data_IF_368286068217
#
_entry.id   IF_368286068217
#
_cell.length_a   1.000
_cell.length_b   1.000
_cell.length_c   1.000
_cell.angle_alpha   90.00
_cell.angle_beta   90.00
_cell.angle_gamma   90.00
#
_symmetry.space_group_name_H-M   'P 1'
#
loop_
_entity.id
_entity.type
_entity.pdbx_description
1 polymer ?
#
# COMPACT_ATOMS: atom_id res chain seq x y z
N UNK A 1 0.59 8.10 -13.73
CA UNK A 1 0.93 6.86 -14.05
C UNK A 1 0.44 5.63 -12.86
N UNK A 2 1.69 5.55 -11.60
CA UNK A 2 1.37 4.72 -10.77
C UNK A 2 -0.14 5.31 -10.14
N UNK A 3 -0.60 6.71 -9.59
CA UNK A 3 -1.43 7.00 -8.57
C UNK A 3 -3.25 6.35 -9.38
N UNK A 4 -2.64 6.66 -10.82
CA UNK A 4 -4.01 6.06 -11.64
C UNK A 4 -4.10 4.78 -11.68
N UNK A 5 -3.09 4.00 -11.62
CA UNK A 5 -3.35 2.32 -11.74
C UNK A 5 -3.54 1.90 -10.24
N UNK A 6 -2.92 2.53 -9.03
CA UNK A 6 -3.57 2.20 -7.88
C UNK A 6 -5.26 2.55 -7.80
N UNK A 7 -5.91 3.59 -8.53
CA UNK A 7 -6.72 4.29 -7.67
C UNK A 7 -7.70 3.15 -9.16
N UNK A 8 -7.71 3.08 -9.85
CA UNK A 8 -8.04 1.38 -10.89
C UNK A 8 -8.33 0.42 -10.13
N UNK A 9 -7.03 -0.09 -9.43
CA UNK A 9 -7.00 -1.61 -8.55
C UNK A 9 -7.88 -0.92 -7.71
N UNK A 10 -8.51 -0.19 -6.84
CA UNK A 10 -9.08 0.01 -5.38
C UNK A 10 -10.85 0.17 -5.82
N UNK A 11 -11.06 0.59 -7.17
CA UNK A 11 -12.47 0.51 -7.87
C UNK A 11 -12.57 -1.23 -8.23
N UNK A 12 -11.88 -1.61 -8.99
CA UNK A 12 -11.78 -3.59 -9.51
C UNK A 12 -12.06 -4.01 -8.47
N UNK A 13 -10.96 -4.16 -7.48
CA UNK A 13 -11.20 -4.77 -6.06
C UNK A 13 -12.23 -4.74 -5.79
N UNK A 14 -13.01 -3.49 -5.32
CA UNK A 14 -14.19 -3.23 -4.76
C UNK A 14 -15.36 -4.05 -5.59
N UNK A 15 -15.35 -4.06 -6.75
CA UNK A 15 -16.04 -4.60 -7.47
C UNK A 15 -15.82 -6.31 -7.29
N UNK A 16 -15.03 -6.88 -7.15
CA UNK A 16 -14.58 -8.76 -6.90
C UNK A 16 -15.03 -8.69 -5.63
N UNK A 17 -14.73 -8.01 -4.88
CA UNK A 17 -14.69 -8.34 -2.97
C UNK A 17 -16.43 -8.59 -3.28
N UNK A 18 -17.14 -7.93 -3.91
CA UNK A 18 -18.52 -7.73 -4.09
C UNK A 18 -19.10 -9.34 -4.62
N UNK A 19 -18.57 -9.93 -4.84
CA UNK A 19 -18.96 -11.24 -5.57
C UNK A 19 -17.99 -12.38 -4.89
N UNK A 20 -16.85 -12.12 -4.66
CA UNK A 20 -15.41 -13.41 -3.69
C UNK A 20 -15.45 -12.96 -2.62
N UNK A 21 -15.13 -13.81 -2.03
CA UNK A 21 -14.00 -13.69 -0.54
C UNK A 21 -12.78 -13.05 -0.59
N UNK A 22 -11.94 -12.10 -0.11
CA UNK A 22 -10.79 -11.39 0.00
C UNK A 22 -9.67 -12.75 -0.37
N UNK A 23 -10.12 -13.62 0.51
CA UNK A 23 -8.91 -14.32 -0.01
C UNK A 23 -8.80 -15.22 -1.27
N UNK A 24 -9.95 -15.07 -2.00
CA UNK A 24 -9.57 -15.48 -3.12
C UNK A 24 -9.40 -14.68 -4.56
N UNK A 25 -9.44 -13.34 -4.19
CA UNK A 25 -9.31 -12.28 -4.45
C UNK A 25 -7.84 -11.80 -4.65
N UNK A 26 -7.15 -11.82 -3.50
CA UNK A 26 -5.75 -11.91 -3.14
C UNK A 26 -5.06 -12.81 -3.54
N UNK A 27 -5.43 -13.99 -3.66
CA UNK A 27 -4.83 -14.99 -4.26
C UNK A 27 -4.58 -15.12 -6.05
N UNK A 28 -5.63 -14.38 -6.30
CA UNK A 28 -5.54 -14.35 -8.14
C UNK A 28 -4.67 -13.36 -8.20
N UNK A 29 -4.62 -12.18 -7.98
CA UNK A 29 -3.87 -10.84 -7.73
C UNK A 29 -2.66 -11.42 -7.41
N UNK A 30 -1.92 -11.96 -6.56
CA UNK A 30 -0.34 -12.25 -5.82
C UNK A 30 -0.44 -13.37 -7.20
N UNK A 31 -1.36 -14.30 -7.72
CA UNK A 31 -0.59 -15.35 -8.74
C UNK A 31 -0.47 -14.61 -10.07
N UNK A 32 -1.57 -13.61 -10.40
CA UNK A 32 -1.07 -12.68 -11.85
C UNK A 32 0.52 -12.23 -11.60
N UNK A 33 0.70 -10.97 -10.26
CA UNK A 33 1.42 -10.41 -10.03
C UNK A 33 2.73 -11.16 -10.01
N UNK A 34 2.70 -12.47 -9.81
CA UNK A 34 3.69 -13.24 -10.21
C UNK A 34 4.49 -13.67 -11.11
N UNK A 35 3.72 -13.89 -11.97
CA UNK A 35 3.42 -14.59 -13.59
C UNK A 35 4.29 -12.92 -13.92
N UNK A 36 3.54 -11.92 -13.76
CA UNK A 36 4.07 -10.75 -14.63
C UNK A 36 5.33 -10.55 -13.74
N UNK A 37 5.96 -10.45 -12.73
CA UNK A 37 7.15 -10.07 -11.72
C UNK A 37 8.17 -11.22 -12.73
N UNK A 38 8.09 -12.20 -12.70
CA UNK A 38 8.74 -13.23 -12.58
C UNK A 38 9.97 -13.07 -13.81
N UNK A 39 9.38 -12.50 -15.34
CA UNK A 39 10.47 -12.49 -16.01
C UNK A 39 11.67 -11.33 -15.72
N UNK A 40 11.02 -10.20 -15.56
CA UNK A 40 11.85 -8.85 -14.67
C UNK A 40 12.73 -9.62 -13.39
N UNK A 41 12.16 -10.26 -12.60
CA UNK A 41 12.98 -10.69 -11.68
C UNK A 41 13.88 -11.87 -11.35
N UNK A 42 13.91 -12.73 -13.07
CA UNK A 42 14.45 -14.30 -13.03
C UNK A 42 15.87 -13.71 -13.02
N UNK A 43 16.87 -13.30 -13.30
CA UNK A 43 17.92 -13.03 -13.59
C UNK A 43 18.36 -12.74 -11.91
N UNK A 44 17.80 -11.45 -11.25
CA UNK A 44 18.27 -11.46 -9.86
C UNK A 44 17.76 -12.97 -9.62
N UNK A 45 16.71 -13.56 -9.26
CA UNK A 45 16.38 -14.26 -8.48
C UNK A 45 17.45 -15.76 -8.75
N UNK A 46 18.24 -16.00 -9.55
CA UNK A 46 18.71 -17.05 -10.17
C UNK A 46 20.09 -16.84 -9.49
N UNK A 47 21.10 -15.26 -9.59
CA UNK A 47 22.36 -14.74 -8.96
C UNK A 47 22.28 -14.41 -7.64
N UNK A 48 21.11 -14.57 -6.85
CA UNK A 48 20.96 -14.34 -5.70
C UNK A 48 21.41 -15.98 -4.78
N UNK A 49 22.53 -15.64 -4.05
CA UNK A 49 22.78 -16.70 -3.09
C UNK A 49 22.12 -16.66 -1.90
N UNK A 50 21.01 -17.74 -1.51
CA UNK A 50 20.30 -18.12 -0.85
C UNK A 50 20.91 -18.87 0.22
N UNK A 51 21.74 -19.15 0.35
CA UNK A 51 23.03 -19.87 1.52
C UNK A 51 23.80 -19.34 2.22
N UNK A 52 24.55 -18.40 1.91
CA UNK A 52 25.43 -16.76 2.02
C UNK A 52 24.52 -16.11 2.78
N UNK A 53 23.35 -16.18 2.31
CA UNK A 53 22.36 -15.31 3.47
C UNK A 53 22.02 -15.46 4.53
N UNK A 54 22.50 -13.99 5.40
CA UNK A 54 22.39 -13.65 6.91
C UNK A 54 20.68 -14.36 7.39
N UNK A 55 20.84 -15.12 8.67
CA UNK A 55 18.94 -15.76 9.16
C UNK A 55 18.27 -13.95 9.61
N UNK A 56 18.95 -13.11 10.26
CA UNK A 56 18.13 -12.27 10.14
C UNK A 56 17.34 -11.63 8.64
N UNK A 57 18.23 -11.89 7.43
CA UNK A 57 17.53 -11.34 6.14
C UNK A 57 16.60 -11.90 5.82
N UNK A 58 16.38 -13.04 6.19
CA UNK A 58 15.56 -14.23 5.49
C UNK A 58 14.20 -14.01 6.71
N UNK A 59 14.45 -13.84 7.75
CA UNK A 59 13.57 -13.33 8.64
C UNK A 59 12.31 -12.13 8.58
N UNK A 60 13.55 -11.14 8.00
CA UNK A 60 13.08 -9.58 7.17
C UNK A 60 12.36 -9.88 6.37
N UNK A 61 12.37 -10.97 5.13
CA UNK A 61 11.85 -11.46 4.05
C UNK A 61 10.71 -12.17 4.47
N UNK A 62 10.42 -12.78 5.31
CA UNK A 62 9.12 -13.77 5.74
C UNK A 62 8.45 -12.57 6.72
N UNK A 63 8.61 -11.69 7.55
CA UNK A 63 7.83 -10.89 7.67
C UNK A 63 7.28 -9.79 6.48
N UNK A 64 7.68 -9.26 5.47
CA UNK A 64 7.60 -9.05 4.76
C UNK A 64 6.20 -9.26 4.11
N UNK A 65 6.78 -10.44 3.58
CA UNK A 65 5.82 -11.43 2.97
C UNK A 65 4.54 -11.55 3.23
N UNK A 66 4.61 -11.54 4.81
CA UNK A 66 3.21 -12.31 5.83
C UNK A 66 2.76 -11.31 6.11
N UNK A 67 3.21 -10.28 6.70
CA UNK A 67 2.40 -9.43 7.86
C UNK A 67 2.28 -7.98 7.00
N UNK A 68 3.56 -7.51 6.35
CA UNK A 68 3.22 -6.18 5.54
C UNK A 68 2.50 -6.02 4.16
N UNK A 69 2.38 -7.33 3.43
CA UNK A 69 2.02 -7.37 2.11
C UNK A 69 0.75 -8.06 2.04
N UNK A 70 1.23 -9.83 2.40
CA UNK A 70 -0.30 -10.54 2.77
C UNK A 70 -1.08 -10.30 3.81
N UNK A 71 -0.89 -10.12 4.57
CA UNK A 71 -1.67 -9.09 5.82
C UNK A 71 -2.38 -8.42 5.97
N UNK A 72 -1.63 -7.20 5.80
CA UNK A 72 -1.72 -5.82 4.64
C UNK A 72 -2.78 -5.75 3.71
N UNK A 73 -2.80 -6.35 2.94
CA UNK A 73 -3.62 -6.27 1.44
C UNK A 73 -5.47 -7.07 2.01
N UNK A 74 -5.48 -7.92 2.74
CA UNK A 74 -5.84 -8.78 3.75
C UNK A 74 -7.04 -7.91 4.66
N UNK A 75 -6.18 -7.61 5.45
CA UNK A 75 -7.23 -6.35 6.00
C UNK A 75 -7.79 -5.04 5.33
N UNK A 76 -6.65 -4.43 4.11
CA UNK A 76 -7.18 -3.36 3.34
C UNK A 76 -8.41 -3.66 2.77
N UNK A 77 -8.48 -4.97 2.17
CA UNK A 77 -9.53 -5.39 1.36
C UNK A 77 -10.69 -5.77 2.23
N UNK A 78 -10.80 -6.08 3.69
CA UNK A 78 -11.54 -6.37 4.47
C UNK A 78 -12.11 -5.01 5.05
N UNK A 79 -11.19 -3.62 4.95
CA UNK A 79 -11.44 -2.33 5.64
C UNK A 79 -12.51 -1.86 4.70
N UNK A 80 -12.34 -1.82 3.15
CA UNK A 80 -12.93 -1.57 2.02
C UNK A 80 -14.57 -2.13 2.05
N UNK A 81 -14.80 -3.14 2.37
CA UNK A 81 -15.89 -4.11 2.74
C UNK A 81 -16.67 -3.50 3.72
N UNK A 82 -15.84 -2.87 4.76
CA UNK A 82 -16.65 -2.61 5.97
C UNK A 82 -17.10 -0.91 5.72
N UNK A 83 -15.93 -0.17 5.36
CA UNK A 83 -16.13 1.58 5.53
C UNK A 83 -16.14 1.96 4.44
N UNK A 84 -15.95 1.33 3.19
CA UNK A 84 -16.23 1.21 1.72
C UNK A 84 -14.61 2.44 1.02
N UNK A 85 -14.48 1.91 0.12
CA UNK A 85 -13.47 2.93 -1.07
C UNK A 85 -13.07 4.30 -0.54
N UNK A 86 -13.85 4.58 -0.43
CA UNK A 86 -13.93 6.49 -0.35
C UNK A 86 -12.92 6.65 1.14
N UNK A 87 -13.16 6.12 2.09
CA UNK A 87 -13.08 6.10 3.37
C UNK A 87 -11.39 5.47 3.75
N UNK A 88 -11.38 4.63 2.81
CA UNK A 88 -9.95 3.42 3.48
C UNK A 88 -9.06 4.78 2.31
N UNK A 89 -9.08 5.38 0.93
CA UNK A 89 -8.33 5.94 0.42
C UNK A 89 -8.03 7.31 1.39
N UNK A 90 -9.27 8.17 1.89
CA UNK A 90 -8.60 8.95 2.49
C UNK A 90 -7.50 8.50 4.45
N UNK A 91 -7.82 7.24 4.67
CA UNK A 91 -6.70 6.81 5.48
C UNK A 91 -5.30 6.23 4.95
N UNK A 92 -5.30 6.17 3.97
CA UNK A 92 -3.60 5.91 3.21
C UNK A 92 -3.18 7.27 3.71
N UNK A 93 -4.05 8.44 3.53
CA UNK A 93 -2.75 9.83 3.78
C UNK A 93 -2.44 9.86 5.36
N UNK A 94 -2.80 8.99 6.41
CA UNK A 94 -2.06 9.08 7.52
C UNK A 94 -1.09 7.83 7.59
N UNK A 95 -0.53 6.66 6.58
CA UNK A 95 0.06 6.14 6.09
C UNK A 95 1.60 6.87 6.33
N UNK A 96 2.26 7.97 5.43
CA UNK A 96 3.22 8.75 6.00
C UNK A 96 3.37 9.55 6.86
N UNK A 97 2.58 10.01 7.89
CA UNK A 97 2.31 10.64 8.79
C UNK A 97 2.83 9.43 10.38
N UNK A 98 2.36 8.23 10.09
CA UNK A 98 3.12 7.09 10.50
C UNK A 98 4.18 7.06 10.67
N UNK A 99 4.44 7.00 9.15
CA UNK A 99 5.93 6.67 8.48
C UNK A 99 6.90 7.63 9.36
N UNK A 100 6.90 9.11 9.16
CA UNK A 100 7.27 10.21 9.53
C UNK A 100 7.80 9.55 10.70
N UNK A 101 6.91 9.58 11.76
CA UNK A 101 6.77 9.23 13.23
C UNK A 101 7.93 8.32 13.96
N UNK A 102 7.40 6.90 13.00
CA UNK A 102 8.07 5.82 13.99
C UNK A 102 9.86 5.89 13.56
N UNK A 103 10.05 6.33 12.16
CA UNK A 103 11.69 6.82 11.46
C UNK A 103 12.53 8.18 12.26
N UNK A 104 11.42 8.84 13.02
CA UNK A 104 12.09 9.89 14.24
C UNK A 104 12.61 8.89 15.35
N UNK A 105 11.19 8.00 16.13
CA UNK A 105 11.61 7.37 16.86
C UNK A 105 12.74 6.88 17.14
N UNK A 106 12.89 6.00 15.65
CA UNK A 106 14.21 5.10 15.59
C UNK A 106 15.25 5.58 15.45
N UNK A 107 15.29 6.59 15.68
CA UNK A 107 16.62 7.56 15.49
C UNK A 107 17.53 7.36 13.91
N UNK A 108 16.64 6.84 13.02
CA UNK A 108 17.53 6.66 11.95
C UNK A 108 17.35 7.48 10.99
N UNK A 109 17.02 8.63 11.34
CA UNK A 109 16.96 9.89 10.81
C UNK A 109 17.90 11.05 11.35
N UNK A 110 18.50 11.07 10.44
CA UNK A 110 19.45 12.98 10.54
C UNK A 110 18.40 13.96 9.67
N UNK A 111 17.63 14.13 10.54
CA UNK A 111 16.98 15.28 9.71
C UNK A 111 17.32 16.66 9.16
N UNK A 112 17.33 16.69 8.07
CA UNK A 112 18.06 17.24 7.04
C UNK A 112 17.22 18.89 6.91
N UNK A 113 17.38 19.60 6.61
CA UNK A 113 16.30 21.10 6.45
C UNK A 113 15.42 20.34 4.72
N UNK A 114 15.86 19.80 4.09
CA UNK A 114 15.45 19.15 2.85
C UNK A 114 14.31 18.31 3.32
N UNK A 115 14.54 17.03 4.21
CA UNK A 115 13.53 16.22 4.46
C UNK A 115 12.27 16.76 5.07
N UNK A 116 12.34 17.92 5.64
CA UNK A 116 11.70 18.34 6.03
C UNK A 116 10.30 19.55 5.51
N UNK A 117 11.20 20.02 4.69
CA UNK A 117 10.37 20.79 3.46
C UNK A 117 9.63 19.98 2.47
N UNK A 118 10.52 18.77 2.56
CA UNK A 118 9.42 17.93 1.77
C UNK A 118 8.55 17.24 2.45
N UNK A 119 8.73 16.59 3.49
CA UNK A 119 7.61 15.99 4.50
C UNK A 119 5.98 17.47 4.08
N UNK A 120 6.56 18.95 4.79
CA UNK A 120 5.69 19.61 4.67
C UNK A 120 5.24 19.82 3.56
N UNK A 121 5.59 19.64 2.38
CA UNK A 121 5.09 19.91 0.79
C UNK A 121 4.21 18.65 0.47
N UNK A 122 4.52 16.84 1.11
CA UNK A 122 3.54 15.96 0.79
C UNK A 122 2.09 16.32 2.09
N UNK A 123 2.37 16.54 2.98
CA UNK A 123 1.45 16.63 4.05
C UNK A 123 0.29 17.69 3.62
N UNK A 124 0.78 19.45 3.04
CA UNK A 124 0.09 20.02 2.55
C UNK A 124 -0.74 19.65 0.97
N UNK A 125 -0.15 18.59 -0.12
CA UNK A 125 -0.88 18.19 -0.96
C UNK A 125 -1.91 17.24 -0.29
N UNK A 126 -1.67 16.92 0.78
CA UNK A 126 -2.69 15.48 0.67
C UNK A 126 -3.64 16.42 1.43
N UNK A 127 -3.53 17.46 2.79
CA UNK A 127 -4.23 18.13 3.02
C UNK A 127 -5.32 18.75 2.35
N UNK A 128 -4.79 19.75 1.40
CA UNK A 128 -5.74 20.32 0.22
C UNK A 128 -6.53 19.33 -0.66
N UNK A 129 -6.17 17.68 -1.12
CA UNK A 129 -6.78 16.37 -1.65
C UNK A 129 -8.23 16.36 -0.91
N UNK A 130 -7.68 16.11 0.38
CA UNK A 130 -8.69 15.53 2.01
C UNK A 130 -9.79 16.58 1.32
N UNK A 131 -9.52 17.99 1.73
CA UNK A 131 -10.22 19.17 1.47
C UNK A 131 -11.08 19.43 0.79
N UNK A 132 -11.12 19.24 -0.45
CA UNK A 132 -11.89 18.78 -1.99
C UNK A 132 -13.44 18.29 -1.40
N UNK A 133 -14.25 19.16 -1.21
CA UNK A 133 -15.68 19.18 -0.55
C UNK A 133 -16.67 17.87 -1.17
N UNK A 134 -17.07 17.33 -0.22
CA UNK A 134 -18.24 16.78 -1.08
C UNK A 134 -19.28 17.58 -1.75
N UNK A 135 -19.22 17.23 -2.93
CA UNK A 135 -20.39 17.83 -3.70
C UNK A 135 -21.40 16.61 -3.80
N UNK A 136 -22.29 16.53 -2.97
CA UNK A 136 -23.25 16.23 -3.10
C UNK A 136 -24.38 16.25 -4.22
N UNK A 137 -24.46 15.49 -4.76
CA UNK A 137 -25.36 15.09 -6.22
C UNK A 137 -26.70 14.55 -5.41
N UNK A 138 -27.71 15.40 -4.60
CA UNK A 138 -29.05 14.95 -4.05
C UNK A 138 -29.55 14.22 -5.64
N UNK A 139 -30.03 13.08 -5.53
CA UNK A 139 -30.50 12.86 -6.54
C UNK A 139 -31.81 12.62 -5.98
N UNK A 140 -33.18 13.51 -5.77
CA UNK A 140 -34.51 13.39 -5.65
C UNK A 140 -35.16 13.16 -7.04
N UNK A 141 -35.47 12.38 -7.30
CA UNK A 141 -37.12 12.17 -8.52
C UNK A 141 -37.34 10.63 -7.80
#
# INVERSE_FOLDING_TARGET
LNATSYALYLVLVKRLLGKYNTLTVSKWTFLIGLVMVLPFGFRELISADFTTMPQDIIFKIVFIVLCTTFLAYLLTAWAVIKIGSSTVGTYIYLQPLFTALISMLLGRNDLTVQKVLAAVIIFAGVFCSTYSKKSHPKITA
#
